data_IF_673854514272
#
_entry.id   IF_673854514272
#
_cell.length_a   1.000
_cell.length_b   1.000
_cell.length_c   1.000
_cell.angle_alpha   90.00
_cell.angle_beta   90.00
_cell.angle_gamma   90.00
#
_symmetry.space_group_name_H-M   'P 1'
#
loop_
_entity.id
_entity.type
_entity.pdbx_description
1 polymer ?
#
# COMPACT_ATOMS: atom_id res chain seq x y z
N UNK A 1 -5.89 6.71 5.12
CA UNK A 1 -4.75 7.40 6.38
C UNK A 1 -4.54 6.90 7.79
N UNK A 2 -6.26 6.29 7.90
CA UNK A 2 -6.32 5.58 9.55
C UNK A 2 -5.75 4.48 9.36
N UNK A 3 -5.80 3.79 8.20
CA UNK A 3 -6.28 2.41 7.82
C UNK A 3 -4.33 2.00 7.98
N UNK A 4 -3.15 2.94 7.10
CA UNK A 4 -1.94 2.62 6.99
C UNK A 4 -1.47 3.14 8.49
N UNK A 5 -1.65 3.98 9.56
CA UNK A 5 -1.49 4.59 10.89
C UNK A 5 -1.40 2.94 11.88
N UNK A 6 -2.45 2.43 11.18
CA UNK A 6 -2.77 0.77 12.53
C UNK A 6 -2.39 -0.16 11.95
N UNK A 7 -1.76 -0.28 10.61
CA UNK A 7 -1.26 -1.13 9.99
C UNK A 7 0.38 -1.26 10.30
N UNK A 8 1.01 0.09 10.58
CA UNK A 8 1.96 0.40 10.96
C UNK A 8 2.03 0.09 13.03
N UNK A 9 1.19 0.04 13.36
CA UNK A 9 0.52 -0.05 15.14
C UNK A 9 1.14 1.30 15.36
N UNK A 10 0.90 2.26 15.16
CA UNK A 10 1.31 3.79 15.64
C UNK A 10 -0.40 4.49 16.16
N UNK A 11 -0.43 4.60 17.45
CA UNK A 11 -1.01 5.64 18.14
C UNK A 11 -1.22 6.67 17.35
N UNK A 12 -1.97 7.52 16.75
CA UNK A 12 -2.29 8.71 16.49
C UNK A 12 -1.03 9.98 16.90
N UNK A 13 -0.66 10.14 18.51
CA UNK A 13 0.23 10.59 19.01
C UNK A 13 1.61 10.45 19.12
N UNK A 14 2.06 9.37 18.34
CA UNK A 14 3.21 8.96 17.83
C UNK A 14 3.50 9.04 16.35
N UNK A 15 2.17 8.86 15.69
CA UNK A 15 2.48 9.79 14.12
C UNK A 15 2.54 11.04 14.26
N UNK A 16 1.65 11.90 15.11
CA UNK A 16 2.31 13.16 15.16
C UNK A 16 3.64 13.26 15.33
N UNK A 17 3.99 12.84 17.01
CA UNK A 17 5.72 13.26 17.34
C UNK A 17 6.42 12.74 15.94
N UNK A 18 6.33 11.35 15.17
CA UNK A 18 6.75 11.37 14.22
C UNK A 18 7.33 12.39 12.63
N UNK A 19 6.40 12.78 12.75
CA UNK A 19 5.98 13.57 11.31
C UNK A 19 5.82 15.17 11.61
N UNK A 20 6.07 15.39 12.92
CA UNK A 20 6.14 16.94 13.25
C UNK A 20 5.26 17.83 13.25
N UNK A 21 3.54 16.68 12.81
CA UNK A 21 2.75 17.39 12.42
C UNK A 21 1.59 17.25 14.02
N UNK A 22 0.75 18.58 13.86
CA UNK A 22 -0.18 18.57 15.39
C UNK A 22 -1.13 17.43 15.60
N UNK A 23 -1.27 17.03 16.67
CA UNK A 23 -2.54 15.43 16.67
C UNK A 23 -3.75 16.08 16.62
N UNK A 24 -4.09 17.66 16.59
CA UNK A 24 -5.77 18.06 16.48
C UNK A 24 -5.24 17.53 14.89
N UNK A 25 -4.46 18.22 13.93
CA UNK A 25 -4.80 18.50 12.73
C UNK A 25 -4.53 16.90 11.73
N UNK A 26 -4.29 15.85 12.54
CA UNK A 26 -3.73 14.83 12.13
C UNK A 26 -5.43 14.11 12.47
N UNK A 27 -6.08 14.27 13.41
CA UNK A 27 -7.20 13.88 13.60
C UNK A 27 -8.14 14.41 12.31
N UNK A 28 -7.97 15.61 11.89
CA UNK A 28 -8.94 15.91 10.99
C UNK A 28 -8.32 15.52 9.47
N UNK A 29 -7.32 15.00 9.23
CA UNK A 29 -7.15 14.56 8.44
C UNK A 29 -7.39 13.09 8.29
N UNK A 30 -7.60 12.11 9.38
CA UNK A 30 -7.99 10.58 9.43
C UNK A 30 -9.51 11.01 9.15
N UNK A 31 -10.64 11.99 9.42
CA UNK A 31 -11.89 11.96 9.47
C UNK A 31 -11.72 12.71 8.28
N UNK A 32 -11.10 13.16 6.98
CA UNK A 32 -11.40 13.51 5.90
C UNK A 32 -11.90 14.89 5.69
N UNK A 33 -11.71 15.63 7.11
CA UNK A 33 -12.19 17.06 7.25
C UNK A 33 -10.98 18.12 7.17
N UNK A 34 -10.00 17.73 6.63
CA UNK A 34 -9.04 18.26 5.85
C UNK A 34 -8.24 17.62 5.16
N UNK A 35 -7.73 18.34 4.09
CA UNK A 35 -7.16 18.19 2.81
C UNK A 35 -5.85 18.51 2.92
N UNK A 36 -4.68 17.46 3.17
CA UNK A 36 -3.26 17.94 3.47
C UNK A 36 -2.63 18.24 2.67
N UNK A 37 -1.83 19.25 2.40
CA UNK A 37 -0.59 19.77 0.89
C UNK A 37 0.30 18.86 1.18
N UNK A 38 1.28 18.76 0.07
CA UNK A 38 1.98 17.34 -0.65
C UNK A 38 3.05 17.36 0.42
N UNK A 39 3.31 18.79 0.91
CA UNK A 39 4.26 18.37 2.21
C UNK A 39 4.11 17.74 3.53
N UNK A 40 2.72 18.39 3.79
CA UNK A 40 2.39 17.32 4.90
C UNK A 40 2.15 15.91 4.68
N UNK A 41 2.01 15.57 3.34
CA UNK A 41 1.67 14.09 2.94
C UNK A 41 3.19 13.69 2.90
N UNK A 42 4.70 14.09 2.24
CA UNK A 42 5.75 13.70 2.32
C UNK A 42 6.07 13.33 4.08
N UNK A 43 5.57 14.47 4.87
CA UNK A 43 6.11 14.44 5.95
C UNK A 43 5.50 12.92 6.49
N UNK A 44 4.08 12.64 6.06
CA UNK A 44 3.30 11.27 6.71
C UNK A 44 3.78 10.27 6.34
N UNK A 45 3.94 10.12 4.71
CA UNK A 45 5.13 9.11 4.18
C UNK A 45 6.44 8.97 4.78
N UNK A 46 6.91 9.67 5.23
CA UNK A 46 8.09 9.18 5.71
C UNK A 46 7.97 8.98 7.63
N UNK A 47 6.67 9.42 8.22
CA UNK A 47 6.56 9.06 9.43
C UNK A 47 5.81 7.84 9.26
N UNK A 48 5.10 6.97 8.40
CA UNK A 48 4.79 5.81 8.41
C UNK A 48 5.62 5.11 7.48
N UNK A 49 6.48 5.47 7.07
CA UNK A 49 7.75 4.20 6.53
C UNK A 49 6.73 4.04 4.85
N UNK A 50 6.10 4.68 4.15
CA UNK A 50 5.53 4.01 3.39
C UNK A 50 5.40 4.95 2.10
N UNK A 51 5.27 5.08 0.60
CA UNK A 51 5.38 5.33 -0.60
C UNK A 51 4.97 7.17 -0.79
N UNK A 52 5.15 8.06 -0.68
CA UNK A 52 4.62 9.37 -1.04
C UNK A 52 3.62 9.87 -1.84
N UNK A 53 4.08 8.78 -2.94
CA UNK A 53 3.67 8.47 -3.66
C UNK A 53 2.12 8.12 -3.61
N UNK A 54 2.06 7.13 -3.47
CA UNK A 54 0.30 6.33 -2.77
C UNK A 54 -0.56 7.31 -1.99
N UNK A 55 0.05 8.05 -0.78
CA UNK A 55 -0.59 9.10 -0.64
C UNK A 55 -1.45 10.55 -1.83
N UNK A 56 -0.24 10.72 -2.64
CA UNK A 56 -0.48 11.49 -3.56
C UNK A 56 -1.12 11.18 -4.73
N UNK A 57 -1.48 9.39 -5.11
CA UNK A 57 -2.28 9.12 -6.19
C UNK A 57 -3.77 9.28 -5.17
N UNK A 58 -4.25 8.66 -3.76
CA UNK A 58 -4.96 8.84 -2.84
C UNK A 58 -5.77 10.50 -2.83
N UNK A 59 -4.70 11.20 -2.29
CA UNK A 59 -4.77 12.73 -2.42
C UNK A 59 -5.52 13.63 -3.55
N UNK A 60 -5.69 13.05 -5.03
CA UNK A 60 -5.93 13.40 -6.36
C UNK A 60 -4.87 14.02 -6.81
N UNK A 61 -3.61 14.48 -6.29
CA UNK A 61 -2.93 15.39 -6.46
C UNK A 61 -1.69 14.73 -7.57
N UNK A 62 -1.20 13.27 -7.72
CA UNK A 62 -0.88 12.95 -8.76
C UNK A 62 -1.67 11.70 -9.54
N UNK A 63 -1.90 12.33 -11.17
CA UNK A 63 -2.63 10.98 -11.71
C UNK A 63 -2.07 9.90 -11.15
N UNK A 64 -2.32 8.63 -11.01
CA UNK A 64 -1.98 6.92 -11.48
C UNK A 64 -1.19 7.19 -12.71
N UNK A 65 0.00 7.56 -12.19
CA UNK A 65 0.93 6.97 -13.30
C UNK A 65 0.61 5.00 -13.65
N UNK A 66 0.02 4.86 -14.69
CA UNK A 66 -0.07 3.60 -14.75
C UNK A 66 1.50 2.87 -15.28
N UNK A 67 2.40 2.91 -13.07
CA UNK A 67 3.47 2.32 -13.28
C UNK A 67 2.67 0.65 -12.49
N UNK A 68 2.64 -0.09 -14.19
CA UNK A 68 2.43 -0.94 -14.19
C UNK A 68 1.48 -1.65 -13.23
N UNK A 69 0.66 -1.32 -13.55
CA UNK A 69 -0.73 -2.45 -13.95
C UNK A 69 -0.08 -3.39 -15.00
N UNK A 70 0.94 -3.87 -15.33
CA UNK A 70 1.14 -5.31 -15.26
C UNK A 70 0.12 -5.99 -14.77
N UNK A 71 -0.80 -6.47 -16.42
CA UNK A 71 -2.59 -6.84 -15.39
C UNK A 71 -2.01 -7.80 -14.78
N UNK A 72 -2.44 -7.51 -13.25
CA UNK A 72 -1.44 -8.61 -11.90
C UNK A 72 -1.86 -9.88 -12.56
N UNK A 73 -0.81 -10.42 -12.87
CA UNK A 73 -0.71 -11.50 -13.87
C UNK A 73 -1.04 -12.56 -13.05
N UNK A 74 -2.40 -13.22 -12.99
CA UNK A 74 -3.00 -14.05 -12.13
C UNK A 74 -1.59 -14.80 -11.89
N UNK A 75 -1.39 -15.12 -10.64
CA UNK A 75 -0.17 -15.84 -10.15
C UNK A 75 -0.12 -16.99 -10.52
N UNK A 76 -1.69 -17.78 -10.33
CA UNK A 76 -1.85 -18.95 -11.44
C UNK A 76 -0.98 -19.12 -13.01
N UNK A 77 -1.36 -17.45 -13.83
CA UNK A 77 -1.01 -17.31 -15.26
C UNK A 77 0.29 -17.13 -14.93
N UNK A 78 1.01 -16.59 -14.39
CA UNK A 78 2.41 -16.32 -14.31
C UNK A 78 3.12 -17.86 -13.75
N UNK A 79 2.65 -18.43 -12.72
CA UNK A 79 3.49 -19.97 -12.80
C UNK A 79 2.97 -20.71 -14.01
N UNK A 80 2.22 -20.37 -14.59
CA UNK A 80 1.29 -21.31 -16.21
C UNK A 80 2.62 -20.96 -16.75
N UNK A 81 3.05 -19.67 -17.37
CA UNK A 81 4.19 -19.56 -18.32
C UNK A 81 5.19 -19.40 -17.91
N UNK A 82 5.90 -19.40 -16.91
CA UNK A 82 7.40 -19.86 -16.56
C UNK A 82 7.81 -21.06 -17.41
N UNK A 83 8.97 -20.87 -17.98
CA UNK A 83 9.58 -21.88 -18.78
C UNK A 83 10.78 -22.72 -18.02
N UNK A 84 11.30 -21.80 -16.72
CA UNK A 84 12.06 -22.86 -15.92
C UNK A 84 11.66 -23.96 -14.46
N UNK A 85 10.27 -24.11 -15.18
CA UNK A 85 9.65 -24.92 -14.20
C UNK A 85 9.06 -26.22 -15.06
N UNK A 86 9.13 -27.43 -14.70
CA UNK A 86 8.40 -28.13 -15.31
C UNK A 86 6.99 -28.56 -14.99
N UNK A 87 6.32 -29.53 -15.55
CA UNK A 87 5.23 -29.63 -15.67
C UNK A 87 4.76 -30.36 -13.99
N UNK A 88 5.19 -31.05 -13.29
CA UNK A 88 5.33 -31.37 -11.99
C UNK A 88 5.49 -30.29 -11.06
N UNK A 89 6.69 -29.53 -11.34
CA UNK A 89 6.71 -28.32 -10.18
C UNK A 89 5.67 -26.99 -10.91
N UNK A 90 5.51 -26.93 -11.90
CA UNK A 90 4.21 -26.01 -12.21
C UNK A 90 2.82 -26.49 -11.35
N UNK A 91 2.81 -27.75 -11.01
CA UNK A 91 1.39 -28.49 -10.79
C UNK A 91 1.65 -28.40 -9.19
N UNK A 92 2.93 -28.63 -8.50
CA UNK A 92 2.94 -28.33 -7.08
C UNK A 92 2.50 -27.26 -6.52
N UNK A 93 3.39 -26.29 -7.26
CA UNK A 93 3.23 -24.56 -6.83
C UNK A 93 1.37 -24.19 -6.79
N UNK A 94 0.63 -24.53 -7.90
CA UNK A 94 -0.47 -24.48 -8.53
C UNK A 94 -1.37 -24.63 -6.94
N UNK A 95 -0.54 -26.09 -6.59
CA UNK A 95 -1.91 -26.54 -5.54
C UNK A 95 -1.63 -25.93 -4.45
N UNK A 96 -0.51 -25.60 -3.89
CA UNK A 96 0.01 -25.38 -2.99
C UNK A 96 -0.63 -23.57 -2.68
N UNK A 97 -0.24 -22.66 -4.25
CA UNK A 97 -1.03 -21.22 -3.96
C UNK A 97 -2.57 -21.65 -3.93
N UNK A 98 -3.25 -22.51 -4.67
CA UNK A 98 -4.72 -22.98 -4.17
C UNK A 98 -5.33 -22.93 -2.81
N UNK A 99 -4.33 -23.76 -1.99
CA UNK A 99 -4.44 -23.97 -0.41
C UNK A 99 -4.25 -22.78 0.19
N UNK A 100 -4.09 -21.64 0.24
CA UNK A 100 -3.96 -20.75 0.70
C UNK A 100 -5.16 -19.70 0.53
N UNK A 101 -5.20 -19.26 -1.00
CA UNK A 101 -6.22 -18.36 -1.02
C UNK A 101 -7.81 -18.76 -1.28
N UNK A 102 -7.57 -20.02 -0.71
CA UNK A 102 -9.13 -20.88 -0.86
C UNK A 102 -9.75 -20.42 -1.84
N UNK A 103 -11.34 -21.02 -1.80
CA UNK A 103 -12.35 -20.44 -2.73
C UNK A 103 -12.92 -19.66 -2.20
#
# INVERSE_FOLDING_TARGET
MREQRQAAQLSIRQLADRTGISNPYLSQIERGLKRPSADILQSLAKGLQISAEQLYVHAGILEARDEEVAPRTDVRTAITADPRLTDQQRKALLDVYASFVGE
#
